data_IF_919916121590
#
_entry.id   IF_919916121590
#
_cell.length_a   1.000
_cell.length_b   1.000
_cell.length_c   1.000
_cell.angle_alpha   90.00
_cell.angle_beta   90.00
_cell.angle_gamma   90.00
#
_symmetry.space_group_name_H-M   'P 1'
#
loop_
_entity.id
_entity.type
_entity.pdbx_description
1 polymer ?
#
# COMPACT_ATOMS: atom_id res chain seq x y z
N UNK A 1 -8.83 15.29 0.64
CA UNK A 1 -9.22 15.16 2.18
C UNK A 1 -7.91 16.32 2.65
N UNK A 2 -8.65 17.37 2.99
CA UNK A 2 -7.97 17.93 4.25
C UNK A 2 -7.61 17.62 5.34
N UNK A 3 -5.95 17.65 5.81
CA UNK A 3 -5.30 17.22 6.46
C UNK A 3 -4.82 15.97 6.31
N UNK A 4 -4.77 15.78 5.71
CA UNK A 4 -3.74 14.05 5.07
C UNK A 4 -2.34 14.21 4.85
N UNK A 5 -1.29 13.59 5.90
CA UNK A 5 -0.27 14.07 5.03
C UNK A 5 0.52 13.31 5.01
N UNK A 6 1.81 12.73 4.22
CA UNK A 6 2.55 11.93 3.68
C UNK A 6 3.32 11.15 4.77
N UNK A 7 3.84 12.12 5.81
CA UNK A 7 4.82 11.75 6.95
C UNK A 7 4.19 11.72 8.09
N UNK A 8 4.53 10.61 8.75
CA UNK A 8 3.81 10.67 10.59
C UNK A 8 4.06 12.30 11.86
N UNK A 9 5.17 13.02 11.14
CA UNK A 9 5.91 14.05 11.73
C UNK A 9 4.50 15.47 11.25
N UNK A 10 3.91 15.26 10.05
CA UNK A 10 3.11 16.64 9.53
C UNK A 10 2.06 16.16 9.94
N UNK A 11 1.62 15.17 10.50
CA UNK A 11 -0.34 15.22 11.18
C UNK A 11 -0.64 15.80 12.68
N UNK A 12 -1.37 16.36 12.37
CA UNK A 12 -2.04 16.98 13.14
C UNK A 12 -3.12 16.09 14.25
N UNK A 13 -3.47 16.60 15.31
CA UNK A 13 -4.26 15.76 16.08
C UNK A 13 -5.88 15.27 15.80
N UNK A 14 -6.25 15.87 14.54
CA UNK A 14 -7.44 15.58 14.31
C UNK A 14 -7.00 15.38 12.33
N UNK A 15 -6.13 15.24 12.13
CA UNK A 15 -5.39 14.69 10.90
C UNK A 15 -5.46 13.21 10.37
N UNK A 16 -4.92 13.08 9.38
CA UNK A 16 -4.70 11.86 8.72
C UNK A 16 -2.98 11.24 8.47
N UNK A 17 -2.65 10.62 8.23
CA UNK A 17 -1.61 9.72 7.81
C UNK A 17 -2.17 9.17 6.10
N UNK A 18 -1.43 9.18 5.44
CA UNK A 18 -1.60 8.42 4.12
C UNK A 18 -0.05 7.17 4.37
N UNK A 19 -0.83 6.33 4.77
CA UNK A 19 0.69 5.03 4.77
C UNK A 19 1.32 4.68 3.49
N UNK A 20 0.60 5.05 2.37
CA UNK A 20 1.38 4.66 0.83
C UNK A 20 2.44 5.57 0.23
N UNK A 21 1.64 6.75 0.71
CA UNK A 21 2.28 7.91 0.13
C UNK A 21 3.87 7.82 -0.31
N UNK A 22 4.51 7.93 1.26
CA UNK A 22 6.46 7.80 1.04
C UNK A 22 6.51 6.31 -0.02
N UNK A 23 6.08 5.26 -0.25
CA UNK A 23 5.87 4.10 -1.13
C UNK A 23 6.09 4.62 -2.71
N UNK A 24 5.38 5.47 -3.37
CA UNK A 24 5.11 6.29 -4.48
C UNK A 24 6.39 6.98 -4.67
N UNK A 25 7.06 7.69 -3.57
CA UNK A 25 7.85 8.71 -3.46
C UNK A 25 8.95 8.25 -3.88
N UNK A 26 9.13 6.45 -3.33
CA UNK A 26 10.22 5.62 -3.72
C UNK A 26 10.34 5.30 -4.88
N UNK A 27 9.35 5.06 -5.49
CA UNK A 27 9.04 4.31 -7.07
C UNK A 27 7.86 3.11 -6.75
N UNK A 28 7.38 2.73 -5.10
CA UNK A 28 6.68 1.32 -5.01
C UNK A 28 5.23 2.18 -5.59
N UNK A 29 4.54 1.10 -6.66
CA UNK A 29 3.50 1.15 -6.62
C UNK A 29 2.37 -0.42 -6.43
N UNK A 30 1.05 0.27 -6.65
CA UNK A 30 0.43 -1.04 -6.89
C UNK A 30 -0.14 -1.96 -7.70
N UNK A 31 0.35 -0.71 -9.03
CA UNK A 31 0.30 -1.40 -10.66
C UNK A 31 0.79 -0.27 -11.16
N UNK A 32 1.17 -1.10 -12.32
CA UNK A 32 1.98 -0.67 -13.57
C UNK A 32 1.36 -0.70 -14.97
N UNK A 33 1.59 0.94 -15.65
CA UNK A 33 1.08 0.89 -16.76
C UNK A 33 1.31 1.56 -17.63
N UNK A 34 2.05 1.02 -19.21
CA UNK A 34 2.82 1.61 -19.52
C UNK A 34 4.10 2.05 -18.98
N UNK A 35 4.93 1.26 -18.63
CA UNK A 35 6.11 1.73 -17.98
C UNK A 35 6.45 1.94 -16.46
N UNK A 36 4.72 2.87 -16.10
CA UNK A 36 4.82 4.05 -15.11
C UNK A 36 4.29 3.03 -14.04
N UNK A 37 4.70 3.22 -12.39
CA UNK A 37 3.98 2.93 -11.40
C UNK A 37 3.14 3.89 -10.91
N UNK A 38 1.74 3.09 -10.45
CA UNK A 38 1.28 3.95 -9.93
C UNK A 38 0.66 3.54 -8.58
N UNK A 39 -0.11 3.96 -7.35
CA UNK A 39 -0.74 3.77 -6.42
C UNK A 39 -1.48 4.55 -6.18
N UNK A 40 -2.77 3.55 -6.83
CA UNK A 40 -4.03 3.96 -6.39
C UNK A 40 -4.50 3.10 -4.98
N UNK A 41 -4.01 2.12 -4.93
CA UNK A 41 -4.87 1.58 -3.42
C UNK A 41 -4.07 2.18 -1.87
N UNK A 42 -4.57 2.92 -1.57
CA UNK A 42 -4.14 3.55 -0.37
C UNK A 42 -4.94 3.06 0.79
N UNK A 43 -4.73 3.50 1.80
CA UNK A 43 -4.85 3.33 3.48
C UNK A 43 -4.68 4.08 3.80
N UNK A 44 -5.00 5.31 4.31
CA UNK A 44 -5.12 6.43 5.52
C UNK A 44 -5.60 5.86 6.70
N UNK A 45 -5.16 6.26 8.02
CA UNK A 45 -5.28 5.95 8.94
C UNK A 45 -5.30 7.70 9.84
N UNK A 46 -6.12 7.61 11.10
CA UNK A 46 -6.40 8.69 11.59
C UNK A 46 -5.08 9.06 12.64
N UNK A 47 -4.74 10.09 13.07
CA UNK A 47 -3.72 10.67 14.66
C UNK A 47 -3.65 9.52 15.22
N UNK A 48 -5.22 9.34 15.96
CA UNK A 48 -4.96 8.42 17.21
C UNK A 48 -4.38 6.78 17.17
N UNK A 49 -4.85 6.18 15.79
CA UNK A 49 -4.29 4.81 15.36
C UNK A 49 -2.80 5.20 15.38
N UNK A 50 -2.37 6.05 14.83
CA UNK A 50 -0.70 6.11 14.55
C UNK A 50 0.13 6.37 15.73
N UNK A 51 -0.84 7.43 16.84
CA UNK A 51 0.25 7.35 18.28
C UNK A 51 -0.39 6.69 19.42
N UNK A 52 -1.21 6.41 19.47
CA UNK A 52 -1.84 5.74 20.45
C UNK A 52 -0.18 4.99 20.81
N UNK A 53 -0.52 4.28 22.25
CA UNK A 53 0.99 3.29 22.99
C UNK A 53 0.31 2.01 22.81
N UNK A 54 0.99 0.96 22.52
CA UNK A 54 1.09 -0.16 22.74
C UNK A 54 0.63 -0.40 24.08
N UNK A 55 1.35 0.27 25.62
CA UNK A 55 1.13 0.07 26.52
C UNK A 55 -0.12 0.62 27.03
N UNK A 56 -1.21 1.33 26.25
CA UNK A 56 -2.35 1.25 26.96
C UNK A 56 -3.43 0.48 26.03
N UNK A 57 -3.17 -0.55 25.80
CA UNK A 57 -3.93 -1.72 25.18
C UNK A 57 -5.02 -1.24 24.00
N UNK A 58 -4.52 -0.54 23.44
CA UNK A 58 -4.67 0.27 22.11
C UNK A 58 -4.02 -0.54 20.84
N UNK A 59 -5.11 -0.66 19.89
CA UNK A 59 -4.32 -0.53 18.62
C UNK A 59 -3.79 0.20 18.15
N UNK A 60 -2.28 -0.23 17.50
CA UNK A 60 -1.25 0.88 16.98
C UNK A 60 -0.78 0.85 15.47
N UNK A 61 -0.92 1.42 14.64
CA UNK A 61 -0.43 1.34 13.34
C UNK A 61 1.41 0.68 13.29
N UNK A 62 1.54 0.03 12.76
CA UNK A 62 3.32 -0.17 12.59
C UNK A 62 3.73 -0.30 11.56
N UNK A 63 3.11 -0.54 10.52
CA UNK A 63 3.71 -0.24 9.52
C UNK A 63 2.98 -0.72 8.50
N UNK A 64 3.07 0.08 7.25
CA UNK A 64 2.59 -0.65 5.64
C UNK A 64 3.08 -1.55 4.74
N UNK A 65 2.83 -2.21 4.02
CA UNK A 65 3.29 -2.91 2.75
C UNK A 65 2.71 -2.98 1.29
N UNK A 66 3.02 -2.68 0.63
CA UNK A 66 2.59 -3.42 -0.90
C UNK A 66 2.97 -5.22 -1.05
N UNK A 67 1.74 -6.22 -1.19
CA UNK A 67 1.90 -7.11 -0.93
C UNK A 67 2.06 -7.94 -2.45
N UNK A 68 3.16 -7.61 -2.88
CA UNK A 68 3.78 -8.07 -4.10
C UNK A 68 4.41 -9.43 -4.52
N UNK A 69 4.20 -10.30 -3.93
CA UNK A 69 4.78 -11.88 -3.72
C UNK A 69 4.70 -12.47 -5.02
N UNK A 70 5.52 -13.41 -5.28
CA UNK A 70 6.09 -13.89 -6.77
C UNK A 70 4.84 -14.65 -7.29
N UNK A 71 4.14 -15.23 -6.62
CA UNK A 71 3.03 -15.49 -7.46
C UNK A 71 2.06 -14.33 -7.92
N UNK A 72 1.80 -13.53 -7.56
CA UNK A 72 1.07 -12.39 -8.09
C UNK A 72 1.70 -11.67 -9.28
N UNK A 73 3.10 -12.09 -9.40
CA UNK A 73 3.96 -11.27 -10.39
C UNK A 73 4.60 -11.91 -11.72
N UNK A 74 4.60 -11.10 -12.48
CA UNK A 74 4.80 -12.12 -13.65
C UNK A 74 6.79 -11.80 -13.63
N UNK A 75 7.25 -13.15 -14.05
CA UNK A 75 8.53 -13.84 -14.18
C UNK A 75 9.41 -13.64 -15.06
N UNK A 76 8.67 -13.25 -16.41
CA UNK A 76 10.20 -12.96 -17.30
C UNK A 76 8.86 -12.72 -18.31
N UNK A 77 9.47 -11.74 -19.36
CA UNK A 77 9.40 -11.01 -20.77
C UNK A 77 9.48 -9.49 -20.16
N UNK A 78 8.95 -8.47 -20.70
CA UNK A 78 8.85 -6.59 -21.02
C UNK A 78 8.27 -6.65 -19.61
N UNK A 79 7.37 -7.20 -19.06
CA UNK A 79 6.28 -6.98 -17.79
C UNK A 79 7.02 -7.68 -16.56
N UNK A 80 8.16 -8.17 -16.66
CA UNK A 80 8.81 -8.58 -16.04
C UNK A 80 8.48 -7.77 -14.18
N UNK A 81 8.15 -8.13 -13.03
CA UNK A 81 7.97 -7.39 -12.19
C UNK A 81 7.09 -6.97 -11.73
N UNK A 82 5.78 -6.84 -12.31
CA UNK A 82 4.54 -5.99 -12.69
C UNK A 82 3.70 -7.10 -11.85
N UNK A 83 2.53 -6.78 -11.76
CA UNK A 83 1.47 -7.43 -11.32
C UNK A 83 1.03 -8.34 -11.95
N UNK A 84 0.38 -9.84 -12.02
CA UNK A 84 -0.04 -10.39 -12.71
C UNK A 84 -1.37 -10.91 -13.31
N UNK A 85 -1.35 -10.07 -13.89
CA UNK A 85 -2.98 -9.56 -14.48
C UNK A 85 -4.20 -11.10 -14.85
N UNK A 86 -5.75 -10.82 -14.47
CA UNK A 86 -6.30 -11.72 -14.92
C UNK A 86 -6.76 -11.56 -16.22
N UNK A 87 -6.29 -10.81 -17.23
CA UNK A 87 -7.05 -9.78 -18.29
C UNK A 87 -5.68 -9.34 -18.84
N UNK A 88 -4.90 -9.51 -20.08
CA UNK A 88 -4.26 -8.46 -20.25
C UNK A 88 -4.73 -7.96 -22.07
N UNK A 89 -4.65 -6.75 -22.31
CA UNK A 89 -4.74 -6.77 -23.86
C UNK A 89 -6.05 -7.55 -24.31
N UNK A 90 -7.24 -7.73 -23.35
CA UNK A 90 -8.24 -8.65 -23.43
C UNK A 90 -7.97 -10.21 -24.04
N UNK A 91 -6.93 -11.02 -23.35
CA UNK A 91 -6.82 -12.30 -23.34
C UNK A 91 -6.70 -12.98 -21.62
N UNK A 92 -7.29 -13.60 -21.90
CA UNK A 92 -6.87 -14.29 -20.42
C UNK A 92 -6.04 -15.37 -20.11
N UNK A 93 -5.34 -14.78 -18.76
CA UNK A 93 -3.97 -14.97 -18.20
C UNK A 93 -3.74 -15.86 -17.06
N UNK A 94 -4.75 -16.04 -16.27
CA UNK A 94 -5.30 -16.75 -15.08
C UNK A 94 -4.75 -16.31 -13.83
N UNK A 95 -4.25 -15.06 -13.62
CA UNK A 95 -3.70 -14.09 -12.84
C UNK A 95 -4.90 -14.03 -11.77
N UNK A 96 -4.32 -13.84 -10.20
CA UNK A 96 -5.58 -13.16 -9.76
C UNK A 96 -5.74 -11.69 -9.59
N UNK A 97 -5.00 -10.76 -10.40
CA UNK A 97 -5.28 -9.67 -10.13
C UNK A 97 -4.52 -8.28 -10.95
N UNK A 98 -5.13 -7.13 -11.07
CA UNK A 98 -3.97 -6.43 -11.75
C UNK A 98 -3.62 -5.00 -11.05
N UNK A 99 -3.68 -5.64 -9.76
CA UNK A 99 -2.72 -5.09 -8.73
C UNK A 99 -2.87 -5.73 -7.46
N UNK A 100 -1.28 -5.40 -7.12
CA UNK A 100 -0.85 -5.84 -5.77
C UNK A 100 -2.18 -5.25 -4.56
N UNK A 101 -1.96 -6.21 -3.66
CA UNK A 101 -2.76 -5.38 -2.54
C UNK A 101 -2.28 -4.69 -1.73
N UNK A 102 -2.15 -3.68 -1.27
CA UNK A 102 -1.80 -2.97 -0.29
C UNK A 102 -2.16 -3.34 1.26
N UNK A 103 -1.48 -3.35 2.21
CA UNK A 103 -2.12 -3.64 3.48
C UNK A 103 -1.28 -2.58 4.93
N UNK A 104 -1.78 -2.81 5.53
CA UNK A 104 -0.74 -2.27 7.12
C UNK A 104 -1.10 -3.16 8.15
N UNK A 105 -0.02 -2.74 8.80
CA UNK A 105 -0.31 -4.08 10.30
C UNK A 105 -0.08 -3.09 11.76
N UNK A 106 -1.10 -3.30 12.12
CA UNK A 106 -1.58 -3.65 13.77
C UNK A 106 -1.23 -3.68 14.45
N UNK A 107 -0.75 -3.66 15.46
CA UNK A 107 -0.11 -4.25 16.72
C UNK A 107 -0.79 -3.55 18.15
N UNK A 108 -1.42 -4.65 19.27
CA UNK A 108 -1.55 -4.60 20.07
C UNK A 108 -1.13 -5.31 21.43
N UNK A 109 -1.10 -4.91 22.51
CA UNK A 109 -0.28 -5.96 23.90
C UNK A 109 -1.41 -6.94 24.15
N UNK A 110 -0.87 -7.75 24.32
CA UNK A 110 -1.61 -9.01 24.49
C UNK A 110 -2.23 -8.96 25.96
#
# INVERSE_FOLDING_TARGET
IIGVKKTREEVEPQGFFNTMWQKLDRGIGSLAYQGSWNLFDQIMISEPLMNAKVEDGKWVYWKSQIFNKPFLTVQEGKDKGTPFRTVKSGVWQNGYADHYPTMIYLIKKK
#
